data_IF_806239348007
#
_entry.id   IF_806239348007
#
_cell.length_a   1.000
_cell.length_b   1.000
_cell.length_c   1.000
_cell.angle_alpha   90.00
_cell.angle_beta   90.00
_cell.angle_gamma   90.00
#
_symmetry.space_group_name_H-M   'P 1'
#
loop_
_entity.id
_entity.type
_entity.pdbx_description
1 polymer ?
#
# COMPACT_ATOMS: atom_id res chain seq x y z
N UNK A 1 5.25 21.07 -19.49
CA UNK A 1 4.67 19.89 -18.89
C UNK A 1 5.65 20.15 -17.84
N UNK A 2 5.83 20.03 -16.37
CA UNK A 2 7.08 20.43 -15.72
C UNK A 2 7.65 19.24 -15.91
N UNK A 3 7.88 17.97 -16.12
CA UNK A 3 8.85 16.95 -15.78
C UNK A 3 8.62 15.95 -17.01
N UNK A 4 7.82 16.08 -18.49
CA UNK A 4 7.92 15.27 -19.29
C UNK A 4 6.62 14.31 -18.81
N UNK A 5 5.75 14.16 -17.33
CA UNK A 5 5.02 12.98 -17.21
C UNK A 5 3.76 13.57 -17.07
N UNK A 6 2.79 12.65 -17.33
CA UNK A 6 1.10 12.89 -17.22
C UNK A 6 1.07 12.45 -15.68
N UNK A 7 -0.07 12.37 -15.05
CA UNK A 7 -0.97 13.79 -15.18
C UNK A 7 -0.05 15.29 -15.35
N UNK A 8 -0.68 16.07 -15.92
CA UNK A 8 -0.83 17.72 -15.39
C UNK A 8 -1.62 17.95 -15.40
N UNK A 9 -2.07 19.28 -14.29
CA UNK A 9 -3.22 19.91 -14.17
C UNK A 9 -3.02 21.45 -14.45
N UNK A 10 -4.27 22.07 -15.32
CA UNK A 10 -3.17 23.61 -15.28
C UNK A 10 -4.28 24.19 -14.47
N UNK A 11 -3.88 25.29 -13.77
CA UNK A 11 -4.74 26.52 -13.13
C UNK A 11 -4.37 27.62 -13.02
N UNK A 12 -5.04 29.06 -13.32
CA UNK A 12 -4.29 29.71 -13.52
C UNK A 12 -3.19 30.01 -14.41
N UNK A 13 -3.20 29.91 -15.28
CA UNK A 13 -1.75 29.57 -16.39
C UNK A 13 -0.44 28.73 -15.27
N UNK A 14 -0.50 28.41 -14.30
CA UNK A 14 0.53 27.33 -13.65
C UNK A 14 0.49 26.13 -13.93
N UNK A 15 1.34 25.02 -14.00
CA UNK A 15 0.50 23.73 -14.16
C UNK A 15 1.48 22.88 -13.02
N UNK A 16 0.91 22.07 -12.34
CA UNK A 16 1.13 21.51 -11.32
C UNK A 16 1.09 20.22 -12.02
N UNK A 17 1.87 19.54 -11.57
CA UNK A 17 2.46 17.89 -11.98
C UNK A 17 2.07 16.83 -10.64
N UNK A 18 2.58 15.69 -10.49
CA UNK A 18 2.40 14.68 -9.73
C UNK A 18 1.26 14.44 -9.33
N UNK A 19 0.61 13.30 -9.52
CA UNK A 19 -0.67 12.59 -8.78
C UNK A 19 -1.55 13.14 -7.44
N UNK A 20 -0.23 12.58 -6.57
CA UNK A 20 -0.46 13.12 -5.23
C UNK A 20 -0.39 14.46 -5.11
N UNK A 21 -0.13 15.57 -5.82
CA UNK A 21 0.14 17.09 -5.70
C UNK A 21 -1.48 17.31 -6.23
N UNK A 22 -1.36 17.06 -7.59
CA UNK A 22 -2.82 17.22 -7.96
C UNK A 22 -4.20 17.31 -7.18
N UNK A 23 -4.29 15.66 -6.83
CA UNK A 23 -4.93 15.38 -5.88
C UNK A 23 -5.51 16.38 -4.32
N UNK A 24 -4.13 16.51 -3.67
CA UNK A 24 -3.78 17.22 -2.51
C UNK A 24 -4.57 18.78 -2.87
N UNK A 25 -3.82 19.19 -3.93
CA UNK A 25 -4.71 20.66 -4.56
C UNK A 25 -6.68 20.47 -4.69
N UNK A 26 -7.02 19.48 -5.54
CA UNK A 26 -8.40 19.72 -5.53
C UNK A 26 -9.14 19.34 -4.44
N UNK A 27 -8.42 18.78 -3.49
CA UNK A 27 -9.14 18.38 -2.72
C UNK A 27 -9.48 19.56 -1.66
N UNK A 28 -8.29 20.66 -1.39
CA UNK A 28 -8.28 21.73 -0.78
C UNK A 28 -9.62 23.21 -1.62
N UNK A 29 -9.36 22.67 -2.81
CA UNK A 29 -10.04 23.88 -3.88
C UNK A 29 -12.14 23.09 -3.41
N UNK A 30 -12.19 21.74 -3.43
CA UNK A 30 -13.57 20.92 -3.28
C UNK A 30 -13.99 21.00 -1.63
N UNK A 31 -12.80 21.57 -0.86
CA UNK A 31 -13.46 21.83 0.33
C UNK A 31 -13.40 20.00 1.07
N UNK A 32 -12.79 19.26 0.98
CA UNK A 32 -12.86 17.73 0.79
C UNK A 32 -11.57 17.69 1.96
N UNK A 33 -12.42 18.14 2.88
CA UNK A 33 -11.65 17.88 4.37
C UNK A 33 -10.99 16.71 4.53
N UNK A 34 -9.79 16.42 4.97
CA UNK A 34 -9.39 14.99 5.93
C UNK A 34 -10.07 14.39 6.08
N UNK A 35 -11.19 14.26 6.91
CA UNK A 35 -12.63 13.68 7.93
C UNK A 35 -13.23 13.29 6.56
N UNK A 36 -13.84 13.89 5.81
CA UNK A 36 -14.67 13.87 4.49
C UNK A 36 -14.34 12.65 4.09
N UNK A 37 -12.77 12.92 3.10
CA UNK A 37 -11.73 11.88 2.50
C UNK A 37 -11.79 10.62 3.05
N UNK A 38 -11.50 11.01 4.41
CA UNK A 38 -11.02 9.16 5.30
C UNK A 38 -12.75 8.54 4.93
N UNK A 39 -13.77 9.20 5.53
CA UNK A 39 -15.27 8.37 5.70
C UNK A 39 -15.33 8.14 4.66
N UNK A 40 -15.19 9.05 3.14
CA UNK A 40 -16.18 8.68 2.25
C UNK A 40 -15.21 7.80 1.03
N UNK A 41 -13.99 7.57 0.81
CA UNK A 41 -13.12 6.97 0.41
C UNK A 41 -12.41 6.00 0.97
N UNK A 42 -11.23 6.68 1.93
CA UNK A 42 -10.56 5.92 2.21
C UNK A 42 -10.84 4.49 3.59
N UNK A 43 -11.58 4.68 4.32
CA UNK A 43 -12.36 3.75 4.95
C UNK A 43 -13.18 2.46 4.04
N UNK A 44 -14.07 3.19 3.25
CA UNK A 44 -14.61 1.94 2.25
C UNK A 44 -13.97 1.63 1.63
N UNK A 45 -12.88 2.23 0.60
CA UNK A 45 -11.87 1.29 -0.11
C UNK A 45 -10.71 0.65 0.58
N UNK A 46 -10.43 0.71 2.19
CA UNK A 46 -9.77 0.05 2.84
C UNK A 46 -10.63 -1.27 3.39
N UNK A 47 -11.83 -1.40 3.88
CA UNK A 47 -12.96 -2.50 3.77
C UNK A 47 -13.25 -3.26 2.62
N UNK A 48 -13.07 -2.76 1.79
CA UNK A 48 -13.26 -3.72 0.89
C UNK A 48 -11.98 -4.09 0.23
N UNK A 49 -10.56 -3.55 0.08
CA UNK A 49 -9.38 -4.15 0.12
C UNK A 49 -8.96 -5.42 0.56
N UNK A 50 -9.25 -5.15 2.22
CA UNK A 50 -8.59 -6.51 3.26
C UNK A 50 -10.03 -7.48 3.34
N UNK A 51 -10.93 -6.79 3.14
CA UNK A 51 -11.75 -7.95 2.72
C UNK A 51 -11.41 -8.86 1.63
N UNK A 52 -10.94 -8.34 0.50
CA UNK A 52 -10.17 -9.03 -0.39
C UNK A 52 -8.95 -10.03 0.04
N UNK A 53 -7.99 -9.52 1.04
CA UNK A 53 -7.02 -9.92 0.83
C UNK A 53 -7.15 -11.21 2.11
N UNK A 54 -8.38 -10.78 2.95
CA UNK A 54 -8.72 -12.01 3.82
C UNK A 54 -9.12 -12.90 3.52
N UNK A 55 -10.44 -12.70 2.49
CA UNK A 55 -10.69 -14.22 1.60
C UNK A 55 -9.69 -14.66 0.83
N UNK A 56 -8.70 -14.32 0.42
CA UNK A 56 -7.73 -14.80 -0.05
C UNK A 56 -6.76 -15.67 0.99
N UNK A 57 -6.71 -14.92 2.10
CA UNK A 57 -5.97 -15.43 3.14
C UNK A 57 -6.47 -17.17 3.75
N UNK A 58 -8.01 -16.59 4.28
CA UNK A 58 -9.17 -17.94 4.69
C UNK A 58 -8.80 -18.31 3.54
N UNK A 59 -8.74 -18.94 2.19
CA UNK A 59 -9.39 -19.57 1.73
C UNK A 59 -7.63 -20.70 1.04
N UNK A 60 -6.62 -20.09 1.66
CA UNK A 60 -5.20 -20.37 1.37
C UNK A 60 -4.77 -20.96 2.80
N UNK A 61 -4.44 -22.26 2.90
CA UNK A 61 -3.90 -23.16 3.83
C UNK A 61 -2.35 -23.09 3.73
N UNK A 62 -1.53 -22.48 2.85
CA UNK A 62 -0.34 -21.81 3.00
C UNK A 62 0.30 -20.68 3.69
N UNK A 63 -0.37 -20.05 3.96
CA UNK A 63 -0.71 -18.68 4.40
C UNK A 63 0.27 -17.57 3.47
N UNK A 64 0.23 -17.70 2.50
CA UNK A 64 0.26 -16.95 1.40
C UNK A 64 -0.65 -16.04 0.60
N UNK A 65 -0.73 -15.30 -0.01
CA UNK A 65 -1.57 -14.61 -0.37
C UNK A 65 -2.00 -15.71 -2.53
N UNK A 66 -1.39 -16.28 -2.69
CA UNK A 66 -1.15 -16.76 -3.86
C UNK A 66 -0.67 -18.25 -4.00
N UNK A 67 -1.01 -19.36 -4.18
CA UNK A 67 -0.47 -20.97 -4.02
C UNK A 67 0.45 -21.36 -2.68
N UNK A 68 1.24 -21.99 -2.62
CA UNK A 68 1.76 -22.03 -1.49
C UNK A 68 3.69 -22.34 -1.43
N UNK A 69 3.81 -20.58 -1.71
CA UNK A 69 5.03 -20.26 -1.68
C UNK A 69 5.10 -18.48 -2.08
N UNK A 70 6.03 -17.77 -1.97
CA UNK A 70 6.10 -16.34 -1.75
C UNK A 70 5.95 -15.79 -3.09
N UNK A 71 5.24 -14.68 -3.24
CA UNK A 71 4.47 -14.76 -4.59
C UNK A 71 4.88 -12.85 -4.39
N UNK A 72 4.75 -12.19 -5.93
CA UNK A 72 4.80 -10.74 -5.73
C UNK A 72 3.39 -10.08 -5.30
N UNK A 73 2.45 -10.85 -4.89
CA UNK A 73 1.23 -10.33 -4.18
C UNK A 73 1.29 -10.36 -3.00
N UNK A 74 2.05 -10.72 -2.44
CA UNK A 74 2.31 -10.97 -0.83
C UNK A 74 3.75 -9.66 -0.94
N UNK A 75 4.22 -9.65 -1.51
CA UNK A 75 5.60 -8.08 -1.56
C UNK A 75 4.47 -7.05 -1.77
N UNK A 76 3.74 -7.14 -2.44
CA UNK A 76 2.77 -5.72 -2.97
C UNK A 76 2.04 -5.70 -1.48
N UNK A 77 2.03 -6.81 -0.84
CA UNK A 77 0.58 -6.23 0.48
C UNK A 77 2.07 -6.02 1.28
N UNK A 78 2.70 -6.39 1.49
CA UNK A 78 4.01 -5.80 2.65
C UNK A 78 4.65 -4.88 2.71
N UNK A 79 4.51 -4.28 1.00
CA UNK A 79 4.77 -3.02 1.13
C UNK A 79 3.96 -1.61 1.57
N UNK A 80 2.85 -2.11 1.48
CA UNK A 80 1.95 -1.11 2.23
C UNK A 80 1.96 -1.16 3.82
N UNK A 81 2.74 -2.27 4.45
CA UNK A 81 2.87 -2.50 6.45
C UNK A 81 3.17 -0.91 6.79
N UNK A 82 4.26 -0.31 6.15
CA UNK A 82 4.78 0.90 6.65
C UNK A 82 3.55 2.09 6.49
N UNK A 83 2.77 2.44 5.80
CA UNK A 83 1.90 2.59 5.55
C UNK A 83 1.19 2.42 6.48
N UNK A 84 0.37 1.12 6.64
CA UNK A 84 -0.62 0.75 7.62
C UNK A 84 -0.50 1.17 8.82
N UNK A 85 0.78 0.68 9.16
CA UNK A 85 1.80 1.11 10.66
C UNK A 85 1.30 2.49 11.04
N UNK A 86 1.35 3.45 10.13
CA UNK A 86 0.92 4.39 10.27
C UNK A 86 -0.71 5.01 10.40
N UNK A 87 -1.37 3.63 10.05
CA UNK A 87 -3.13 4.03 10.16
C UNK A 87 -3.85 2.42 10.93
N UNK A 88 -3.40 2.31 11.35
CA UNK A 88 -4.24 1.07 12.33
C UNK A 88 -5.45 0.61 12.29
N UNK A 89 -5.96 1.70 12.22
CA UNK A 89 -7.85 1.88 11.86
C UNK A 89 -7.81 1.20 10.95
N UNK A 90 -7.19 1.45 10.12
CA UNK A 90 -8.29 0.96 8.72
C UNK A 90 -8.08 -0.16 8.78
N UNK A 91 -7.23 -1.42 9.11
CA UNK A 91 -7.51 -2.90 8.93
C UNK A 91 -7.21 -3.55 10.33
N UNK A 92 -7.41 -2.94 11.62
CA UNK A 92 -7.59 -3.69 12.64
C UNK A 92 -8.95 -4.80 12.76
N UNK A 93 -9.70 -4.66 11.67
CA UNK A 93 -10.99 -5.73 11.92
C UNK A 93 -10.61 -6.84 11.14
N UNK A 94 -9.49 -6.64 10.73
CA UNK A 94 -8.71 -7.97 9.68
C UNK A 94 -7.67 -8.61 10.30
N UNK A 95 -8.02 -9.59 11.02
CA UNK A 95 -6.95 -10.53 12.22
C UNK A 95 -5.73 -11.02 10.96
N UNK A 96 -6.28 -11.56 9.84
CA UNK A 96 -5.41 -12.28 8.81
C UNK A 96 -4.76 -11.72 8.75
N UNK A 97 -5.17 -10.34 7.59
CA UNK A 97 -3.72 -9.43 7.30
C UNK A 97 -2.83 -9.22 8.61
N UNK A 98 -2.94 -8.69 9.61
CA UNK A 98 -2.04 -8.34 11.18
C UNK A 98 -1.46 -9.58 11.21
N UNK A 99 -1.84 -10.77 10.98
CA UNK A 99 -1.16 -11.72 11.06
C UNK A 99 -0.15 -12.21 10.24
N UNK A 100 -0.48 -12.21 8.92
CA UNK A 100 -0.14 -11.63 7.88
C UNK A 100 1.44 -11.31 7.81
N UNK A 101 0.96 -9.84 7.77
CA UNK A 101 2.15 -8.64 8.06
C UNK A 101 3.15 -8.93 9.28
N UNK A 102 2.69 -9.38 10.48
CA UNK A 102 3.62 -10.10 11.56
C UNK A 102 4.97 -10.83 10.81
N UNK A 103 4.06 -12.19 10.81
CA UNK A 103 4.56 -13.41 10.12
C UNK A 103 5.80 -12.75 9.13
N UNK A 104 5.12 -12.21 7.64
CA UNK A 104 6.27 -11.64 6.69
C UNK A 104 7.11 -10.97 7.51
N UNK A 105 7.13 -10.22 8.29
CA UNK A 105 8.00 -8.98 8.95
C UNK A 105 9.22 -9.80 9.78
N UNK A 106 8.93 -10.63 10.45
CA UNK A 106 9.27 -11.87 11.37
C UNK A 106 10.32 -12.90 10.42
N UNK A 107 10.01 -12.99 9.52
CA UNK A 107 10.71 -13.92 8.18
C UNK A 107 11.46 -12.96 7.36
N UNK A 108 10.41 -11.97 7.42
CA UNK A 108 11.50 -11.29 6.11
C UNK A 108 11.66 -9.74 6.59
N UNK A 109 12.38 -9.62 7.09
CA UNK A 109 12.88 -8.19 7.96
C UNK A 109 13.22 -7.25 6.79
N UNK A 110 12.10 -6.17 6.87
CA UNK A 110 12.09 -5.05 5.37
C UNK A 110 13.12 -4.12 6.10
N UNK A 111 14.10 -4.18 6.15
CA UNK A 111 15.19 -2.75 7.13
C UNK A 111 15.15 -1.55 5.62
N UNK A 112 14.24 -0.27 6.69
CA UNK A 112 14.19 0.74 5.94
C UNK A 112 12.90 1.68 6.52
N UNK A 113 13.29 2.25 8.03
CA UNK A 113 12.78 3.36 7.73
C UNK A 113 12.46 4.83 7.22
N UNK A 114 12.40 4.79 6.24
CA UNK A 114 12.19 6.32 5.47
C UNK A 114 11.41 6.91 4.22
N UNK A 115 10.84 7.24 3.91
CA UNK A 115 9.85 8.22 2.84
C UNK A 115 10.73 7.53 1.53
N UNK A 116 11.04 6.21 0.80
CA UNK A 116 10.50 5.93 -0.58
C UNK A 116 11.56 4.79 -0.01
N UNK A 117 10.97 3.65 -0.66
CA UNK A 117 11.24 2.44 -1.13
C UNK A 117 12.00 1.75 0.06
N UNK A 118 11.26 0.71 1.20
CA UNK A 118 11.86 0.03 2.27
C UNK A 118 12.42 -0.99 1.06
N UNK A 119 13.79 -1.25 1.01
CA UNK A 119 14.45 -2.36 0.67
C UNK A 119 14.84 -3.75 0.90
N UNK A 120 14.64 -4.54 0.48
CA UNK A 120 15.05 -5.78 1.07
C UNK A 120 16.62 -6.16 1.13
N UNK A 121 17.24 -6.76 2.07
CA UNK A 121 18.69 -7.08 2.09
C UNK A 121 18.64 -8.23 0.34
N UNK A 122 19.99 -7.84 0.42
CA UNK A 122 20.59 -8.24 -1.04
C UNK A 122 20.39 -9.49 -1.32
N UNK A 123 20.32 -10.55 0.08
CA UNK A 123 20.24 -12.17 0.08
C UNK A 123 18.76 -12.30 -0.26
N UNK A 124 18.09 -11.92 0.22
CA UNK A 124 16.27 -11.78 0.05
C UNK A 124 16.04 -11.27 -1.20
N UNK A 125 16.97 -10.03 -1.61
CA UNK A 125 16.46 -9.81 -3.19
C UNK A 125 16.96 -11.13 -4.09
N UNK A 126 17.84 -11.40 -3.87
CA UNK A 126 18.71 -13.19 -5.03
C UNK A 126 17.70 -14.31 -4.45
N UNK A 127 17.23 -14.16 -3.59
CA UNK A 127 15.58 -15.52 -3.42
C UNK A 127 14.93 -15.34 -4.10
N UNK A 128 14.11 -14.14 -4.00
CA UNK A 128 13.16 -14.05 -4.65
C UNK A 128 13.01 -13.93 -6.32
N UNK A 129 14.96 -13.54 -6.54
CA UNK A 129 14.62 -13.49 -8.35
C UNK A 129 14.73 -15.17 -8.65
N UNK A 130 15.46 -16.02 -7.79
CA UNK A 130 15.33 -17.46 -8.45
C UNK A 130 14.09 -17.95 -8.28
N UNK A 131 13.18 -17.53 -7.31
CA UNK A 131 11.89 -18.16 -6.92
C UNK A 131 10.73 -17.34 -7.96
N UNK A 132 10.92 -16.62 -8.40
CA UNK A 132 9.68 -16.10 -9.42
C UNK A 132 10.62 -15.82 -10.77
#
# INVERSE_FOLDING_TARGET
MPFGQMPVLEVDGKQLSQSRAIARYLARQFGMLREALERDVLRPGAQKFFTYMTNFLKNNKSGFLVGDSLTWADLYLANFADLLSKAPTLYDGFPEVNYFLRNFKHHWPISGTGPGYAALPAKQIQYISRKM
#
